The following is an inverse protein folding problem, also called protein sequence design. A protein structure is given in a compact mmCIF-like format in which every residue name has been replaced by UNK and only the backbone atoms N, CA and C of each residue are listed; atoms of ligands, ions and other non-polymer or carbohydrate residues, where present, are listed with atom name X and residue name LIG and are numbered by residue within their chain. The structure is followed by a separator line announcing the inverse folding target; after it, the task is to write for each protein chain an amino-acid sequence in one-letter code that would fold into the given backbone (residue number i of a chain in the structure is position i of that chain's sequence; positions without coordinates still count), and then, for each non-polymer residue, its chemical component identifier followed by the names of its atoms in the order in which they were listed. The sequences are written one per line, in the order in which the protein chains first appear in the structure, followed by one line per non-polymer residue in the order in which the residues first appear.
data_IF_777032451284
#
_entry.id   IF_777032451284
#
_cell.length_a   1.000
_cell.length_b   1.000
_cell.length_c   1.000
_cell.angle_alpha   90.00
_cell.angle_beta   90.00
_cell.angle_gamma   90.00
#
_symmetry.space_group_name_H-M   'P 1'
#
loop_
_entity.id
_entity.type
_entity.pdbx_description
1 polymer ?
#
# COMPACT_ATOMS: atom_id res chain seq x y z
N UNK A 1 2.21 0.24 24.04
CA UNK A 1 3.49 -0.59 23.45
C UNK A 1 3.72 -0.49 21.59
N UNK A 2 4.26 0.45 21.43
CA UNK A 2 4.23 0.24 19.88
C UNK A 2 5.88 1.39 19.79
N UNK A 3 6.49 1.61 18.79
CA UNK A 3 7.32 2.16 17.82
C UNK A 3 7.33 3.30 17.30
N UNK A 4 5.83 3.31 16.71
CA UNK A 4 5.07 4.04 15.82
C UNK A 4 4.11 3.40 15.82
N UNK A 5 3.06 4.99 15.06
CA UNK A 5 1.69 4.91 15.14
C UNK A 5 1.05 4.12 14.06
N UNK A 6 0.31 2.75 14.13
CA UNK A 6 0.01 1.94 13.02
C UNK A 6 -0.86 2.34 12.29
N UNK A 7 -1.97 3.43 12.98
CA UNK A 7 -3.17 4.06 11.30
C UNK A 7 -2.70 4.67 10.67
N UNK A 8 -1.24 5.62 10.94
CA UNK A 8 -0.55 6.60 10.17
C UNK A 8 -0.01 5.74 9.32
N UNK A 9 0.91 4.50 10.23
CA UNK A 9 1.73 3.24 8.78
C UNK A 9 0.55 3.05 8.09
N UNK A 10 -0.86 2.28 8.35
CA UNK A 10 -1.10 1.76 6.92
C UNK A 10 -2.20 3.03 6.18
N UNK A 11 -2.28 4.21 6.84
CA UNK A 11 -2.23 5.74 6.09
C UNK A 11 -0.92 5.52 4.62
N UNK A 12 0.35 5.61 5.30
CA UNK A 12 1.59 5.47 4.78
C UNK A 12 1.37 4.70 3.42
N UNK A 13 0.98 3.55 3.68
CA UNK A 13 1.26 2.50 3.08
C UNK A 13 0.19 2.45 1.81
N UNK A 14 -1.38 3.23 1.82
CA UNK A 14 -2.62 3.21 0.87
C UNK A 14 -1.60 4.06 0.08
N UNK A 15 -0.93 5.76 0.53
CA UNK A 15 -0.90 6.74 0.11
C UNK A 15 0.43 5.86 -0.98
N UNK A 16 1.23 4.93 -0.41
CA UNK A 16 2.44 4.19 -1.40
C UNK A 16 1.74 3.80 -2.61
N UNK A 17 1.08 2.93 -2.31
CA UNK A 17 0.33 1.80 -3.48
C UNK A 17 -0.06 2.95 -4.49
N UNK A 18 -1.23 3.67 -4.34
CA UNK A 18 -1.92 4.52 -5.29
C UNK A 18 -0.93 5.60 -5.68
N UNK A 19 0.01 6.55 -4.85
CA UNK A 19 1.38 6.93 -5.80
C UNK A 19 1.94 5.68 -6.79
N UNK A 20 2.34 4.87 -6.47
CA UNK A 20 3.05 4.20 -7.32
C UNK A 20 2.53 3.62 -8.53
N UNK A 21 0.84 3.58 -8.11
CA UNK A 21 0.08 2.74 -9.29
C UNK A 21 -0.08 3.91 -10.62
N UNK A 22 -0.31 5.03 -9.84
CA UNK A 22 -0.49 6.41 -10.83
C UNK A 22 0.66 7.07 -11.38
N UNK A 23 2.15 6.75 -10.59
CA UNK A 23 3.28 7.13 -11.44
C UNK A 23 3.67 5.94 -12.27
N UNK A 24 3.68 4.30 -12.38
CA UNK A 24 3.19 3.93 -13.24
C UNK A 24 2.37 3.85 -14.76
N UNK A 25 1.44 4.70 -14.50
CA UNK A 25 0.62 5.29 -15.47
C UNK A 25 -0.57 3.82 -15.66
N UNK A 26 -0.76 3.41 -14.21
CA UNK A 26 -1.97 2.62 -14.26
C UNK A 26 -2.96 3.91 -13.77
N UNK A 27 -3.94 3.66 -14.42
CA UNK A 27 -4.76 4.99 -14.54
C UNK A 27 -6.14 4.85 -13.60
N UNK A 28 -6.89 3.48 -13.78
CA UNK A 28 -7.60 3.29 -13.12
C UNK A 28 -7.26 1.69 -12.01
N UNK A 29 -7.73 1.90 -10.40
CA UNK A 29 -7.07 0.91 -9.41
C UNK A 29 -8.23 -0.22 -9.90
N UNK A 30 -9.30 -0.15 -10.43
CA UNK A 30 -10.30 -0.97 -10.48
C UNK A 30 -9.26 -2.60 -11.76
N UNK A 31 -8.87 -1.13 -12.49
CA UNK A 31 -7.97 -2.37 -13.91
C UNK A 31 -6.68 -3.25 -13.21
N UNK A 32 -6.39 -1.98 -12.23
CA UNK A 32 -4.91 -3.22 -11.86
C UNK A 32 -5.34 -3.79 -11.00
N UNK A 33 -5.83 -3.77 -10.05
CA UNK A 33 -6.81 -5.04 -9.31
C UNK A 33 -7.07 -6.19 -10.14
N UNK A 34 -7.86 -5.72 -10.97
CA UNK A 34 -8.43 -7.19 -12.48
C UNK A 34 -7.21 -7.98 -12.84
N UNK A 35 -5.83 -7.38 -13.21
CA UNK A 35 -4.40 -7.58 -13.68
C UNK A 35 -4.08 -8.46 -12.94
N UNK A 36 -4.08 -8.11 -11.70
CA UNK A 36 -3.11 -8.54 -10.38
C UNK A 36 -4.12 -9.71 -9.48
N UNK A 37 -5.21 -10.15 -10.02
CA UNK A 37 -6.11 -11.10 -9.56
C UNK A 37 -5.98 -10.72 -7.81
N UNK A 38 -7.02 -9.69 -7.53
CA UNK A 38 -7.19 -9.18 -6.00
C UNK A 38 -8.83 -8.39 -6.68
N UNK A 39 -9.36 -8.71 -5.11
CA UNK A 39 -10.28 -7.75 -5.04
C UNK A 39 -10.40 -6.31 -5.31
N UNK A 40 -11.35 -5.62 -6.28
CA UNK A 40 -11.16 -4.07 -6.46
C UNK A 40 -12.08 -3.24 -5.31
N UNK A 41 -12.84 -3.86 -4.52
CA UNK A 41 -13.28 -3.05 -3.23
C UNK A 41 -11.87 -3.61 -2.29
N UNK A 42 -10.90 -4.24 -1.90
CA UNK A 42 -10.37 -4.49 -1.44
C UNK A 42 -9.09 -3.52 -1.96
N UNK A 43 -8.36 -3.01 -2.99
CA UNK A 43 -7.62 -2.24 -3.43
C UNK A 43 -8.36 -0.80 -3.29
N UNK A 44 -9.32 -0.82 -3.64
CA UNK A 44 -10.02 0.86 -3.30
C UNK A 44 -10.01 1.37 -1.63
N UNK A 45 -10.53 0.06 -0.82
CA UNK A 45 -9.95 0.48 0.78
C UNK A 45 -8.28 0.68 0.94
N UNK A 46 -7.36 -0.09 0.35
CA UNK A 46 -6.02 -0.20 0.82
C UNK A 46 -5.58 1.15 0.61
N UNK A 47 -6.08 2.04 -1.16
CA UNK A 47 -5.25 3.07 -1.45
C UNK A 47 -5.98 4.02 -0.81
N UNK A 48 -6.99 3.97 0.39
CA UNK A 48 -7.42 5.32 0.72
C UNK A 48 -6.50 5.15 1.91
N UNK A 49 -6.01 4.60 2.65
CA UNK A 49 -5.70 4.02 3.99
C UNK A 49 -6.34 3.59 5.47
N UNK A 50 -7.73 3.45 4.95
CA UNK A 50 -8.70 2.72 5.80
C UNK A 50 -9.18 1.83 5.96
N UNK A 51 -8.04 0.97 6.61
CA UNK A 51 -8.38 -0.79 6.40
C UNK A 51 -7.80 -0.97 7.52
N UNK A 52 -8.21 -2.25 8.33
CA UNK A 52 -7.58 -3.10 9.73
C UNK A 52 -6.26 -3.74 9.40
N UNK A 53 -6.34 -4.39 7.83
CA UNK A 53 -5.50 -5.65 7.61
C UNK A 53 -5.40 -5.87 6.07
N UNK A 54 -4.56 -5.87 5.76
CA UNK A 54 -3.89 -6.70 4.83
C UNK A 54 -3.49 -7.90 5.04
N UNK A 55 -3.84 -9.20 3.93
CA UNK A 55 -3.28 -10.16 3.81
C UNK A 55 -1.54 -10.06 3.03
N UNK A 56 -0.53 -10.52 3.65
CA UNK A 56 0.87 -10.23 3.29
C UNK A 56 0.77 -10.88 1.49
N UNK A 57 0.07 -11.67 1.45
CA UNK A 57 0.26 -11.94 -0.39
C UNK A 57 -0.72 -11.63 -1.27
N UNK A 58 -1.86 -10.92 -0.40
CA UNK A 58 -1.91 -9.85 -1.41
C UNK A 58 -0.86 -8.04 -1.53
N UNK A 59 -0.67 -8.09 -0.13
CA UNK A 59 0.69 -6.49 -0.73
C UNK A 59 1.57 -7.04 -1.15
N UNK A 60 2.52 -8.61 -1.36
CA UNK A 60 3.27 -9.12 -2.21
C UNK A 60 2.62 -8.61 -3.64
N UNK A 61 1.54 -9.31 -3.97
CA UNK A 61 0.95 -9.40 -5.50
C UNK A 61 0.67 -8.01 -5.92
N UNK A 62 0.29 -6.72 -5.00
CA UNK A 62 0.38 -5.50 -5.15
C UNK A 62 2.26 -5.05 -5.65
N UNK A 63 2.63 -5.13 -4.59
CA UNK A 63 4.11 -5.04 -5.24
C UNK A 63 4.60 -5.40 -6.75
N UNK A 64 4.52 -6.98 -6.43
CA UNK A 64 4.55 -7.48 -7.72
C UNK A 64 4.48 -6.79 -9.13
N UNK A 65 2.56 -6.77 -8.79
CA UNK A 65 2.28 -5.87 -9.81
C UNK A 65 2.32 -4.35 -10.00
N UNK A 66 2.89 -3.57 -9.38
CA UNK A 66 3.77 -3.00 -8.99
C UNK A 66 4.84 -2.71 -10.16
N UNK A 67 5.63 -4.11 -10.15
CA UNK A 67 6.61 -4.43 -11.33
C UNK A 67 8.27 -3.65 -10.02
N UNK A 68 7.64 -3.95 -9.09
CA UNK A 68 9.01 -4.08 -7.73
C UNK A 68 9.82 -4.90 -6.74
N UNK A 69 10.31 -4.80 -6.22
CA UNK A 69 10.44 -5.12 -5.42
C UNK A 69 10.19 -4.40 -3.64
N UNK A 70 9.98 -5.56 -2.80
CA UNK A 70 9.46 -5.54 -1.46
C UNK A 70 10.69 -3.91 -0.93
N UNK A 71 11.99 -3.94 -0.87
CA UNK A 71 13.26 -3.28 -0.63
C UNK A 71 13.01 -1.87 -1.46
N UNK A 72 12.36 -1.95 -2.87
CA UNK A 72 12.07 -0.49 -3.18
C UNK A 72 10.58 -0.31 -2.63
N UNK A 73 9.71 -1.10 -2.56
CA UNK A 73 8.64 -0.30 -2.04
C UNK A 73 8.94 -0.06 -0.89
N UNK A 74 9.20 -0.73 0.23
CA UNK A 74 9.45 0.38 1.65
C UNK A 74 10.58 1.40 1.65
N UNK A 75 11.49 1.20 0.94
CA UNK A 75 12.78 2.41 0.71
C UNK A 75 12.44 3.81 1.34
N UNK A 76 11.17 4.24 1.05
CA UNK A 76 10.23 5.42 0.96
C UNK A 76 8.98 5.60 1.23
N UNK A 77 8.87 6.67 1.68
CA UNK A 77 7.03 6.86 1.89
C UNK A 77 6.84 6.40 3.59
N UNK A 78 7.61 5.91 3.90
CA UNK A 78 7.11 5.58 5.53
C UNK A 78 7.96 6.50 6.39
N UNK A 79 7.26 7.43 7.37
CA UNK A 79 8.06 8.26 8.02
C UNK A 79 7.23 8.38 9.52
N UNK A 80 6.31 7.28 9.60
CA UNK A 80 6.63 7.17 11.80
C UNK A 80 7.51 6.51 12.26
N UNK A 81 7.77 7.76 12.62
CA UNK A 81 8.89 7.41 14.31
C UNK A 81 8.01 7.87 15.38
N UNK A 82 9.10 7.09 16.25
CA UNK A 82 8.29 7.56 17.70
C UNK A 82 7.81 8.87 18.41
N UNK A 83 6.54 9.16 18.32
CA UNK A 83 6.09 10.32 19.17
C UNK A 83 7.05 10.04 20.68
N UNK A 84 8.24 11.26 20.68
CA UNK A 84 8.92 10.90 22.16
C UNK A 84 7.93 11.77 23.17
N UNK A 85 7.24 10.69 24.21
CA UNK A 85 6.38 11.16 25.05
C UNK A 85 6.94 12.81 25.58
#
# INVERSE_FOLDING_TARGET
MGHFDHDIFLEELGKRIKFLRKDKGFRSYETFAYDIDISRVGMSRYESGKFDDIRLSTLLKIIDGLEMTPQEFFAEGFTVTKTQE
#
